data_IF_990421357815
#
_entry.id   IF_990421357815
#
_cell.length_a   1.000
_cell.length_b   1.000
_cell.length_c   1.000
_cell.angle_alpha   90.00
_cell.angle_beta   90.00
_cell.angle_gamma   90.00
#
_symmetry.space_group_name_H-M   'P 1'
#
loop_
_entity.id
_entity.type
_entity.pdbx_description
1 polymer ?
#
# COMPACT_ATOMS: atom_id res chain seq x y z
N UNK A 1 4.45 -17.31 -12.37
CA UNK A 1 4.18 -16.39 -11.63
C UNK A 1 2.18 -16.47 -11.26
N UNK A 2 1.97 -17.29 -10.60
CA UNK A 2 0.40 -17.59 -10.36
C UNK A 2 -0.36 -15.91 -10.25
N UNK A 3 -1.57 -16.19 -10.99
CA UNK A 3 -2.14 -15.16 -11.13
C UNK A 3 -3.04 -14.92 -9.69
N UNK A 4 -3.53 -15.78 -9.29
CA UNK A 4 -4.16 -15.46 -8.06
C UNK A 4 -2.87 -14.70 -7.09
N UNK A 5 -1.96 -15.08 -6.97
CA UNK A 5 -1.00 -14.22 -5.97
C UNK A 5 -0.62 -12.37 -6.58
N UNK A 6 -0.75 -12.65 -7.73
CA UNK A 6 -0.51 -10.93 -8.32
C UNK A 6 -1.83 -10.25 -7.88
N UNK A 7 -2.65 -11.00 -8.08
CA UNK A 7 -4.04 -10.24 -7.66
C UNK A 7 -4.29 -9.68 -6.55
N UNK A 8 -4.04 -10.71 -5.51
CA UNK A 8 -4.44 -10.10 -4.16
C UNK A 8 -3.30 -9.18 -4.11
N UNK A 9 -2.08 -9.17 -4.50
CA UNK A 9 -1.36 -7.84 -3.77
C UNK A 9 -1.88 -6.76 -4.91
N UNK A 10 -2.34 -6.67 -5.87
CA UNK A 10 -2.95 -5.63 -6.72
C UNK A 10 -4.50 -5.04 -5.62
N UNK A 11 -5.22 -5.90 -5.04
CA UNK A 11 -6.25 -5.52 -3.98
C UNK A 11 -6.01 -4.88 -3.03
N UNK A 12 -4.70 -5.36 -2.39
CA UNK A 12 -4.41 -4.82 -0.80
C UNK A 12 -3.62 -3.50 -1.71
N UNK A 13 -3.10 -3.09 -2.57
CA UNK A 13 -2.29 -1.89 -2.84
C UNK A 13 -3.30 -0.87 -3.05
N UNK A 14 -4.73 -1.38 -4.01
CA UNK A 14 -5.49 -0.29 -4.10
C UNK A 14 -6.20 0.30 -3.18
N UNK A 15 -6.53 -0.92 -2.16
CA UNK A 15 -6.95 -0.43 -0.54
C UNK A 15 -6.08 -0.02 0.12
N UNK A 16 -5.04 -0.04 0.05
CA UNK A 16 -3.74 0.88 0.60
C UNK A 16 -3.73 2.65 0.06
N UNK A 17 -3.66 2.76 -1.72
CA UNK A 17 -4.01 3.59 -2.13
C UNK A 17 -5.21 4.72 -1.54
N UNK A 18 -6.17 3.97 -1.49
CA UNK A 18 -7.31 4.26 -1.32
C UNK A 18 -7.36 5.22 0.33
N UNK A 19 -6.92 4.85 0.91
CA UNK A 19 -6.94 4.78 2.65
C UNK A 19 -5.95 5.92 2.51
N UNK A 20 -4.61 5.99 1.97
CA UNK A 20 -3.85 7.34 2.02
C UNK A 20 -4.28 8.19 1.16
N UNK A 21 -4.76 8.21 -0.20
CA UNK A 21 -4.69 9.32 -0.99
C UNK A 21 -6.36 10.07 -0.33
N UNK A 22 -7.36 9.53 0.04
CA UNK A 22 -8.39 9.80 0.52
C UNK A 22 -8.49 10.34 2.03
N UNK A 23 -7.35 9.88 2.49
CA UNK A 23 -7.30 10.53 3.72
C UNK A 23 -8.51 9.79 4.71
N UNK A 24 -8.41 8.30 4.75
CA UNK A 24 -9.70 7.59 5.08
C UNK A 24 -9.43 6.95 6.49
N UNK A 25 -9.24 6.90 7.65
CA UNK A 25 -9.21 6.02 8.56
C UNK A 25 -8.89 4.54 8.20
N UNK A 26 -8.42 3.99 9.08
CA UNK A 26 -7.71 2.62 8.72
C UNK A 26 -9.26 1.57 9.54
N UNK A 27 -9.82 2.25 10.21
CA UNK A 27 -11.09 1.56 10.57
C UNK A 27 -12.48 1.26 9.54
N UNK A 28 -12.28 1.81 8.24
CA UNK A 28 -12.52 2.29 7.10
C UNK A 28 -13.06 0.75 6.66
N UNK A 29 -12.04 0.24 6.98
CA UNK A 29 -11.53 -1.66 5.73
C UNK A 29 -12.65 -2.42 7.39
N UNK A 30 -12.66 -2.34 8.12
CA UNK A 30 -13.38 -2.58 8.80
C UNK A 30 -14.92 -3.19 9.16
N UNK A 31 -15.49 -1.53 8.40
CA UNK A 31 -17.01 -1.35 8.39
C UNK A 31 -17.68 -2.75 7.07
N UNK A 32 -18.50 -2.96 8.08
CA UNK A 32 -19.46 -3.92 7.19
C UNK A 32 -20.00 -3.77 5.60
N UNK A 33 -19.98 -2.52 5.35
CA UNK A 33 -20.09 -2.21 4.04
C UNK A 33 -19.19 -2.02 3.40
N UNK A 34 -18.15 -1.98 3.74
CA UNK A 34 -16.31 -2.18 2.75
C UNK A 34 -16.27 -3.36 2.75
N UNK A 35 -16.50 -4.36 4.00
CA UNK A 35 -16.44 -5.74 3.75
C UNK A 35 -17.46 -6.35 2.77
N UNK A 36 -18.84 -5.74 2.67
CA UNK A 36 -19.76 -6.34 1.98
C UNK A 36 -19.29 -5.88 0.40
N UNK A 37 -18.78 -4.84 0.03
CA UNK A 37 -18.49 -4.29 -1.04
C UNK A 37 -17.31 -5.18 -1.72
N UNK A 38 -16.36 -5.59 -0.79
CA UNK A 38 -14.84 -5.86 -1.35
C UNK A 38 -15.63 -7.37 -1.49
N UNK A 39 -16.37 -7.71 -1.12
CA UNK A 39 -16.83 -9.47 -0.84
C UNK A 39 -17.14 -9.95 -2.34
N UNK A 40 -18.34 -8.58 -2.80
CA UNK A 40 -19.36 -8.84 -3.56
C UNK A 40 -18.57 -8.65 -4.72
N UNK A 41 -17.08 -8.04 -4.91
CA UNK A 41 -16.38 -7.53 -6.36
C UNK A 41 -15.41 -8.51 -6.25
N UNK A 42 -14.56 -9.45 -5.43
CA UNK A 42 -13.81 -10.45 -5.20
C UNK A 42 -14.05 -11.70 -3.89
N UNK A 43 -14.98 -12.02 -4.07
CA UNK A 43 -15.19 -13.38 -3.01
C UNK A 43 -14.20 -14.21 -2.63
N UNK A 44 -13.02 -14.93 -3.26
CA UNK A 44 -11.75 -14.93 -2.85
C UNK A 44 -11.00 -13.68 -2.14
N UNK A 45 -10.82 -12.80 -2.38
CA UNK A 45 -10.07 -11.81 -0.94
C UNK A 45 -10.47 -11.67 0.35
N UNK A 46 -10.04 -11.80 1.21
CA UNK A 46 -9.65 -11.82 2.71
C UNK A 46 -9.45 -10.01 2.77
N UNK A 47 -10.71 -9.25 3.24
CA UNK A 47 -9.68 -8.14 3.55
C UNK A 47 -9.03 -8.03 5.07
N UNK A 48 -7.95 -7.39 5.02
CA UNK A 48 -6.85 -6.99 6.19
C UNK A 48 -7.51 -6.65 7.15
N UNK A 49 -7.37 -6.57 8.25
CA UNK A 49 -7.77 -5.48 9.59
C UNK A 49 -6.38 -4.71 9.79
N UNK A 50 -6.96 -4.00 10.42
CA UNK A 50 -6.82 -2.38 10.65
C UNK A 50 -5.00 -2.21 10.28
N UNK A 51 -4.57 -3.40 11.69
CA UNK A 51 -3.44 -3.35 12.02
C UNK A 51 -2.36 -3.84 10.62
N UNK A 52 -2.70 -4.84 10.04
CA UNK A 52 -2.23 -5.59 9.14
C UNK A 52 -1.98 -4.42 7.50
N UNK A 53 -3.16 -3.97 7.51
CA UNK A 53 -2.74 -2.84 6.45
C UNK A 53 -1.99 -1.90 6.74
N UNK A 54 -1.90 -1.34 8.23
CA UNK A 54 -0.75 -0.28 8.57
C UNK A 54 0.15 -0.50 8.53
N UNK A 55 0.76 -1.43 8.79
CA UNK A 55 1.78 -2.60 8.96
C UNK A 55 2.75 -2.87 7.05
N UNK A 56 1.56 -2.72 6.18
CA UNK A 56 1.72 -3.12 4.99
C UNK A 56 2.14 -1.72 4.49
N UNK A 57 1.05 -0.66 4.88
CA UNK A 57 1.89 1.12 4.01
C UNK A 57 2.88 1.50 4.89
N UNK A 58 3.27 0.96 5.81
CA UNK A 58 4.71 1.71 6.68
C UNK A 58 5.76 0.72 6.13
N UNK A 59 5.79 -0.33 5.58
CA UNK A 59 6.68 -1.48 4.99
C UNK A 59 6.80 -0.50 3.65
N UNK A 60 5.82 -0.60 2.97
CA UNK A 60 5.61 0.23 1.55
C UNK A 60 6.05 1.76 1.72
N UNK A 61 5.70 2.78 2.06
CA UNK A 61 6.73 3.94 2.66
C UNK A 61 8.09 3.92 2.96
N UNK A 62 8.79 3.04 3.99
CA UNK A 62 10.50 2.53 4.09
C UNK A 62 11.30 2.18 3.27
N UNK A 63 10.19 1.81 1.53
CA UNK A 63 10.53 1.38 0.47
C UNK A 63 11.25 2.68 -0.06
N UNK A 64 9.85 3.73 -0.49
CA UNK A 64 9.67 4.76 -0.65
C UNK A 64 10.70 5.49 -0.57
N UNK A 65 10.67 6.16 0.66
CA UNK A 65 11.63 6.39 1.30
C UNK A 65 13.17 6.04 1.49
N UNK A 66 13.60 5.20 1.34
CA UNK A 66 14.91 4.71 1.06
C UNK A 66 15.31 4.78 -0.06
N UNK A 67 14.43 5.12 -1.27
CA UNK A 67 14.55 5.52 -2.72
C UNK A 67 15.09 6.53 -2.98
N UNK A 68 13.59 7.37 -2.66
CA UNK A 68 13.99 9.10 -2.43
C UNK A 68 15.47 9.41 -1.74
N UNK A 69 16.09 8.59 -0.53
CA UNK A 69 17.01 9.00 0.22
C UNK A 69 18.28 8.93 -0.85
N UNK A 70 18.06 7.60 -1.48
CA UNK A 70 18.97 7.48 -2.30
C UNK A 70 19.11 8.07 -3.74
N UNK A 71 18.52 8.49 -4.31
CA UNK A 71 18.20 9.72 -5.71
C UNK A 71 19.07 11.09 -4.85
N UNK A 72 18.69 11.61 -3.70
CA UNK A 72 19.05 12.77 -3.25
C UNK A 72 20.59 12.54 -2.97
N UNK A 73 21.13 11.29 -2.46
CA UNK A 73 22.60 10.98 -2.48
C UNK A 73 23.14 11.24 -3.50
N UNK A 74 22.70 10.89 -4.40
CA UNK A 74 23.33 10.63 -5.85
C UNK A 74 23.19 11.97 -6.62
N UNK A 75 21.99 12.95 -6.41
CA UNK A 75 22.66 14.38 -6.63
C UNK A 75 23.17 15.27 -6.07
N UNK A 76 23.35 14.49 -4.76
CA UNK A 76 24.76 15.02 -3.99
C UNK A 76 25.59 15.04 -4.37
N UNK A 77 26.19 13.92 -4.75
CA UNK A 77 27.69 13.61 -5.03
C UNK A 77 27.78 14.23 -6.49
N UNK A 78 26.78 14.21 -6.74
CA UNK A 78 27.21 15.09 -8.66
C UNK A 78 27.59 16.43 -8.75
N UNK A 79 27.10 17.05 -7.67
CA UNK A 79 27.57 18.85 -7.19
C UNK A 79 28.90 18.62 -6.54
N UNK A 80 29.08 18.11 -5.49
CA UNK A 80 30.89 17.62 -4.93
C UNK A 80 31.60 17.50 -6.12
N UNK A 81 31.36 16.55 -6.99
CA UNK A 81 32.60 16.25 -8.14
C UNK A 81 32.93 17.16 -9.28
N UNK A 82 32.14 18.19 -9.33
CA UNK A 82 32.54 19.23 -10.00
C UNK A 82 32.70 20.74 -9.10
#
# INVERSE_FOLDING_TARGET
MSVGGTQHKCITDTIAYFLCKDNKAFSTIEGKGFRNMVNKLNPLYKVPCRNTIKTYIDDKYKIVESKFRLDLKTISKFFSDH
#
